data_IF_912608996024
#
_entry.id   IF_912608996024
#
_cell.length_a   1.000
_cell.length_b   1.000
_cell.length_c   1.000
_cell.angle_alpha   90.00
_cell.angle_beta   90.00
_cell.angle_gamma   90.00
#
_symmetry.space_group_name_H-M   'P 1'
#
loop_
_entity.id
_entity.type
_entity.pdbx_description
1 polymer ?
#
# COMPACT_ATOMS: atom_id res chain seq x y z
N UNK A 1 13.63 -13.75 -3.37
CA UNK A 1 14.66 -14.55 -2.72
C UNK A 1 16.31 -15.07 -3.05
N UNK A 2 16.52 -15.41 -4.70
CA UNK A 2 18.06 -15.39 -5.04
C UNK A 2 18.48 -14.13 -4.90
N UNK A 3 18.11 -13.05 -5.32
CA UNK A 3 19.08 -11.89 -5.32
C UNK A 3 19.43 -11.33 -3.60
N UNK A 4 18.99 -11.99 -2.96
CA UNK A 4 18.97 -11.97 -1.07
C UNK A 4 19.84 -12.51 -1.07
N UNK A 5 19.71 -14.21 -1.44
CA UNK A 5 21.07 -14.57 -1.15
C UNK A 5 22.05 -14.56 -1.34
N UNK A 6 22.39 -13.56 -2.11
CA UNK A 6 23.54 -13.22 -3.07
C UNK A 6 23.63 -11.63 -2.27
N UNK A 7 22.76 -11.27 -1.69
CA UNK A 7 23.23 -9.67 -1.49
C UNK A 7 23.78 -10.15 0.73
N UNK A 8 23.43 -11.40 0.56
CA UNK A 8 23.71 -11.57 2.25
C UNK A 8 24.88 -12.30 2.04
N UNK A 9 25.69 -12.99 0.82
CA UNK A 9 26.92 -13.83 0.53
C UNK A 9 28.05 -12.72 0.46
N UNK A 10 27.64 -11.75 -0.14
CA UNK A 10 28.48 -10.61 -0.59
C UNK A 10 29.26 -10.12 0.84
N UNK A 11 28.66 -10.07 1.60
CA UNK A 11 29.04 -8.80 2.96
C UNK A 11 29.67 -10.28 3.97
N UNK A 12 29.98 -11.15 3.22
CA UNK A 12 30.80 -12.21 4.68
C UNK A 12 32.02 -11.54 4.59
N UNK A 13 33.04 -11.37 5.46
CA UNK A 13 34.32 -10.79 5.76
C UNK A 13 35.41 -11.90 4.90
N UNK A 14 36.43 -11.65 4.47
CA UNK A 14 37.43 -12.63 4.04
C UNK A 14 38.14 -13.63 4.57
N UNK A 15 37.58 -13.93 5.97
CA UNK A 15 38.00 -14.93 7.30
C UNK A 15 37.58 -16.32 7.30
N UNK A 16 37.36 -17.14 6.24
CA UNK A 16 37.09 -18.47 6.66
C UNK A 16 37.07 -19.32 5.20
N UNK A 17 38.42 -20.15 4.69
CA UNK A 17 37.96 -21.07 3.59
C UNK A 17 37.06 -22.63 3.57
N UNK A 18 36.90 -22.96 5.07
CA UNK A 18 36.15 -24.35 5.22
C UNK A 18 34.70 -24.74 5.73
N UNK A 19 34.04 -23.83 4.87
CA UNK A 19 32.49 -23.86 5.71
C UNK A 19 31.62 -24.16 4.45
N UNK A 20 31.25 -25.57 3.49
CA UNK A 20 30.27 -26.06 3.21
C UNK A 20 29.35 -26.72 4.13
N UNK A 21 28.03 -26.30 4.03
CA UNK A 21 26.90 -27.15 4.85
C UNK A 21 25.95 -28.24 3.63
N UNK A 22 26.33 -29.31 4.41
CA UNK A 22 25.67 -30.48 3.76
C UNK A 22 23.93 -30.18 4.16
N UNK A 23 23.59 -29.95 2.94
CA UNK A 23 22.16 -29.86 2.77
C UNK A 23 21.49 -31.24 2.63
N UNK A 24 20.87 -31.69 3.55
CA UNK A 24 19.72 -33.13 3.18
C UNK A 24 18.50 -32.99 3.30
N UNK A 25 17.82 -32.72 2.08
CA UNK A 25 16.34 -32.99 2.10
C UNK A 25 15.46 -31.73 2.43
N UNK A 26 15.23 -31.02 1.36
CA UNK A 26 13.91 -29.79 1.48
C UNK A 26 13.51 -29.36 0.05
N UNK A 27 12.34 -29.26 -0.40
CA UNK A 27 12.07 -29.22 -1.39
C UNK A 27 12.04 -27.83 -2.23
N UNK A 28 12.86 -27.40 -1.75
CA UNK A 28 13.29 -25.75 -2.31
C UNK A 28 14.77 -26.07 -3.02
N UNK A 29 14.83 -27.19 -3.62
CA UNK A 29 16.63 -27.70 -3.74
C UNK A 29 16.69 -26.90 -5.31
N UNK A 30 16.29 -26.33 -5.63
CA UNK A 30 16.53 -25.36 -7.47
C UNK A 30 17.01 -23.94 -7.08
N UNK A 31 16.31 -23.70 -6.25
CA UNK A 31 16.50 -21.97 -5.79
C UNK A 31 17.81 -22.31 -5.08
N UNK A 32 18.17 -23.07 -3.78
CA UNK A 32 19.68 -23.01 -2.91
C UNK A 32 20.66 -23.82 -4.17
N UNK A 33 20.02 -24.61 -5.37
CA UNK A 33 21.40 -24.72 -6.27
C UNK A 33 21.68 -23.45 -6.78
N UNK A 34 20.94 -22.50 -7.07
CA UNK A 34 21.05 -21.39 -7.91
C UNK A 34 21.81 -20.38 -7.11
N UNK A 35 21.39 -20.47 -5.77
CA UNK A 35 22.32 -19.42 -4.70
C UNK A 35 23.62 -19.59 -4.71
N UNK A 36 23.41 -21.21 -4.79
CA UNK A 36 25.20 -22.27 -4.80
C UNK A 36 25.88 -21.69 -6.03
N UNK A 37 25.52 -21.84 -6.88
CA UNK A 37 25.94 -21.57 -8.48
C UNK A 37 26.08 -20.00 -8.33
N UNK A 38 25.01 -18.65 -8.31
CA UNK A 38 25.93 -17.98 -8.15
C UNK A 38 26.68 -16.61 -7.49
N UNK A 39 26.92 -17.67 -6.18
CA UNK A 39 28.00 -17.62 -5.17
C UNK A 39 29.41 -17.69 -5.56
N UNK A 40 29.42 -19.38 -6.29
CA UNK A 40 30.48 -19.80 -6.42
C UNK A 40 31.10 -19.33 -7.68
N UNK A 41 30.40 -18.72 -8.48
CA UNK A 41 30.58 -17.75 -9.77
C UNK A 41 31.16 -16.68 -9.50
N UNK A 42 30.84 -16.13 -8.21
CA UNK A 42 31.44 -14.39 -7.52
C UNK A 42 33.01 -14.51 -7.57
N UNK A 43 32.62 -16.04 -6.59
CA UNK A 43 34.23 -16.16 -6.06
C UNK A 43 35.45 -16.71 -7.35
N UNK A 44 34.83 -17.01 -8.62
CA UNK A 44 35.65 -17.37 -9.66
C UNK A 44 36.47 -18.82 -9.09
N UNK A 45 35.79 -19.86 -8.52
CA UNK A 45 35.62 -20.91 -7.90
C UNK A 45 35.74 -22.16 -9.34
N UNK A 46 37.16 -22.31 -10.13
CA UNK A 46 36.60 -23.38 -11.22
C UNK A 46 35.98 -24.69 -10.37
N UNK A 47 36.74 -25.01 -9.24
CA UNK A 47 36.57 -26.60 -8.40
C UNK A 47 35.21 -26.44 -7.85
N UNK A 48 34.45 -25.35 -7.48
CA UNK A 48 33.33 -25.40 -7.27
C UNK A 48 32.12 -24.96 -8.41
N UNK A 49 32.34 -24.39 -9.60
CA UNK A 49 31.65 -24.67 -10.50
C UNK A 49 31.88 -26.12 -11.47
N UNK A 50 32.61 -26.96 -11.11
CA UNK A 50 32.79 -28.02 -11.41
C UNK A 50 32.37 -29.27 -11.00
N UNK A 51 32.46 -29.23 -9.47
CA UNK A 51 31.63 -29.63 -8.33
C UNK A 51 30.30 -29.64 -8.55
N UNK A 52 29.74 -28.40 -9.09
CA UNK A 52 28.16 -28.42 -9.11
C UNK A 52 27.84 -28.65 -10.78
N UNK A 53 28.48 -28.95 -11.74
CA UNK A 53 28.17 -29.32 -12.82
C UNK A 53 28.10 -31.02 -12.72
N UNK A 54 28.95 -31.56 -12.04
CA UNK A 54 29.15 -33.08 -11.40
C UNK A 54 27.66 -33.08 -10.53
N UNK A 55 27.26 -32.50 -9.50
CA UNK A 55 26.01 -32.88 -9.20
C UNK A 55 24.72 -32.30 -10.23
N UNK A 56 24.55 -31.57 -11.13
CA UNK A 56 23.46 -31.55 -12.05
C UNK A 56 23.76 -32.98 -13.07
N UNK A 57 24.49 -33.35 -13.33
CA UNK A 57 25.02 -34.34 -14.69
C UNK A 57 24.99 -35.58 -13.91
N UNK A 58 25.31 -35.99 -12.82
CA UNK A 58 25.27 -37.27 -11.85
C UNK A 58 24.21 -37.74 -11.47
N UNK A 59 22.69 -36.86 -12.00
CA UNK A 59 21.37 -37.91 -12.37
C UNK A 59 21.03 -38.42 -13.55
N UNK A 60 22.33 -38.33 -14.56
CA UNK A 60 22.73 -39.18 -15.71
C UNK A 60 23.38 -40.46 -16.06
N UNK A 61 23.21 -41.51 -15.63
CA UNK A 61 24.21 -42.58 -15.19
C UNK A 61 25.34 -42.97 -16.19
N UNK A 62 24.65 -42.14 -17.48
CA UNK A 62 25.89 -42.67 -18.71
C UNK A 62 26.44 -40.98 -19.64
N UNK A 63 26.59 -39.75 -18.68
CA UNK A 63 27.68 -39.32 -19.34
C UNK A 63 29.21 -39.24 -19.35
N UNK A 64 29.20 -38.98 -20.38
CA UNK A 64 31.04 -39.06 -21.06
C UNK A 64 32.05 -38.00 -20.21
N UNK A 65 32.86 -38.43 -20.15
CA UNK A 65 33.97 -37.50 -19.95
C UNK A 65 34.03 -36.47 -20.55
N UNK A 66 33.76 -36.56 -21.83
CA UNK A 66 33.45 -34.93 -23.03
C UNK A 66 32.50 -33.92 -22.94
N UNK A 67 30.93 -35.02 -22.64
CA UNK A 67 30.02 -34.53 -22.36
C UNK A 67 30.15 -33.76 -21.26
N UNK A 68 30.43 -33.94 -20.08
CA UNK A 68 31.23 -33.43 -18.34
C UNK A 68 31.94 -31.79 -18.77
N UNK A 69 32.86 -32.06 -20.28
CA UNK A 69 33.69 -31.00 -20.22
C UNK A 69 33.24 -29.84 -21.41
N UNK A 70 32.29 -30.30 -22.01
CA UNK A 70 31.54 -29.32 -22.64
C UNK A 70 30.16 -28.46 -21.95
N UNK A 71 29.89 -29.49 -21.21
CA UNK A 71 29.09 -28.72 -19.97
C UNK A 71 29.16 -27.89 -19.18
N UNK A 72 30.64 -28.13 -18.55
CA UNK A 72 31.83 -26.89 -17.78
C UNK A 72 31.94 -25.87 -18.84
N UNK A 73 31.85 -25.91 -20.11
CA UNK A 73 32.86 -24.67 -20.70
C UNK A 73 31.94 -23.76 -21.23
N UNK A 74 30.27 -24.58 -21.22
CA UNK A 74 29.18 -23.64 -21.59
C UNK A 74 28.53 -22.97 -20.26
N UNK A 75 28.66 -23.41 -19.12
CA UNK A 75 28.48 -23.05 -17.86
C UNK A 75 29.78 -21.92 -17.54
N UNK A 76 30.71 -21.71 -17.95
CA UNK A 76 32.07 -20.87 -18.10
C UNK A 76 31.41 -19.72 -18.43
N UNK A 77 31.14 -20.16 -20.04
CA UNK A 77 30.40 -18.90 -20.92
C UNK A 77 29.22 -17.81 -20.53
N UNK A 78 28.33 -18.63 -20.23
CA UNK A 78 26.84 -18.17 -19.38
C UNK A 78 27.45 -17.62 -18.26
N UNK A 79 28.35 -17.92 -17.29
CA UNK A 79 28.81 -16.99 -15.98
C UNK A 79 29.56 -16.28 -16.60
N UNK A 80 30.39 -15.97 -17.47
CA UNK A 80 31.28 -14.92 -18.30
C UNK A 80 30.21 -13.84 -18.43
N UNK A 81 29.36 -14.09 -19.43
CA UNK A 81 28.31 -13.30 -20.29
C UNK A 81 27.23 -12.54 -19.37
N UNK A 82 26.85 -13.48 -18.33
CA UNK A 82 26.10 -12.58 -16.73
C UNK A 82 27.14 -11.91 -15.79
N UNK A 83 28.23 -12.13 -15.69
CA UNK A 83 28.47 -11.24 -14.62
C UNK A 83 29.41 -10.06 -15.82
N UNK A 84 29.26 -9.75 -17.17
CA UNK A 84 29.22 -8.66 -17.88
C UNK A 84 28.12 -7.75 -18.11
N UNK A 85 26.94 -8.26 -17.98
CA UNK A 85 25.58 -7.80 -18.11
C UNK A 85 25.44 -7.01 -16.37
N UNK A 86 25.95 -7.69 -15.27
CA UNK A 86 25.65 -7.08 -14.24
C UNK A 86 26.43 -5.87 -13.46
N UNK A 87 27.93 -6.13 -14.59
CA UNK A 87 29.02 -5.36 -14.72
C UNK A 87 28.07 -3.76 -15.45
N UNK A 88 27.63 -4.35 -16.45
CA UNK A 88 27.06 -2.68 -17.47
C UNK A 88 26.26 -2.17 -16.54
N UNK A 89 24.94 -3.24 -15.44
CA UNK A 89 23.96 -2.60 -14.78
C UNK A 89 24.61 -1.86 -13.70
N UNK A 90 25.32 -2.08 -13.12
CA UNK A 90 26.23 -1.89 -12.66
C UNK A 90 27.21 0.11 -12.20
N UNK A 91 27.99 -0.25 -13.73
CA UNK A 91 28.33 0.80 -14.17
C UNK A 91 27.03 2.18 -14.75
N UNK A 92 25.93 1.43 -15.44
CA UNK A 92 24.77 2.35 -15.47
C UNK A 92 24.32 2.75 -14.08
N UNK A 93 23.89 2.37 -13.24
CA UNK A 93 23.45 2.64 -11.99
C UNK A 93 24.54 3.65 -11.38
N UNK A 94 25.78 3.73 -11.28
CA UNK A 94 26.88 4.57 -10.95
C UNK A 94 26.39 5.99 -11.84
N UNK A 95 26.61 5.93 -13.30
CA UNK A 95 26.55 7.06 -14.00
C UNK A 95 24.82 7.76 -13.84
N UNK A 96 24.10 6.87 -13.56
CA UNK A 96 22.61 7.68 -12.77
C UNK A 96 22.82 7.74 -11.80
N UNK A 97 23.90 7.91 -11.03
CA UNK A 97 23.96 8.45 -9.70
C UNK A 97 24.94 9.69 -9.67
N UNK A 98 26.21 9.65 -10.21
CA UNK A 98 26.90 11.25 -10.19
C UNK A 98 26.16 12.22 -11.07
N UNK A 99 25.46 11.75 -11.81
CA UNK A 99 24.11 13.13 -12.33
C UNK A 99 23.77 13.77 -11.26
N UNK A 100 23.00 12.77 -10.70
CA UNK A 100 22.06 13.34 -9.11
C UNK A 100 22.62 14.44 -8.13
N UNK A 101 24.45 14.41 -7.82
CA UNK A 101 25.28 15.18 -7.02
C UNK A 101 25.06 16.32 -7.43
N UNK A 102 25.77 17.14 -9.17
CA UNK A 102 25.67 18.25 -8.93
C UNK A 102 24.94 19.17 -9.13
N UNK A 103 23.79 18.78 -8.64
CA UNK A 103 22.90 19.89 -8.45
C UNK A 103 22.18 20.36 -6.96
N UNK A 104 23.04 19.84 -5.87
CA UNK A 104 22.89 19.93 -4.72
C UNK A 104 23.35 21.59 -3.58
N UNK A 105 24.88 21.32 -4.71
CA UNK A 105 25.91 22.39 -4.17
C UNK A 105 25.53 24.34 -4.28
N UNK A 106 24.85 24.94 -4.43
CA UNK A 106 24.62 26.19 -5.09
C UNK A 106 23.81 27.38 -3.57
N UNK A 107 23.47 26.72 -3.02
CA UNK A 107 22.18 27.47 -2.25
C UNK A 107 22.59 27.51 -0.64
N UNK A 108 23.06 28.28 0.07
CA UNK A 108 23.64 28.99 1.10
C UNK A 108 23.90 30.22 1.19
N UNK A 109 22.80 30.60 1.28
CA UNK A 109 22.67 32.09 1.80
C UNK A 109 21.34 32.45 2.13
N UNK A 110 21.49 32.09 3.48
CA UNK A 110 19.88 32.20 4.53
C UNK A 110 20.00 33.72 4.50
N UNK A 111 18.61 33.98 3.54
CA UNK A 111 18.04 35.04 3.94
C UNK A 111 17.18 35.01 5.00
N UNK A 112 17.30 36.12 6.38
CA UNK A 112 16.72 36.48 7.07
C UNK A 112 14.95 37.20 6.52
N UNK A 113 14.36 36.40 6.80
CA UNK A 113 13.06 36.61 6.25
C UNK A 113 12.40 37.70 6.89
N UNK A 114 12.10 38.77 6.34
CA UNK A 114 11.12 39.75 6.32
C UNK A 114 9.84 39.39 6.86
N UNK A 115 9.81 39.56 8.03
CA UNK A 115 8.13 39.39 8.71
C UNK A 115 7.25 39.81 8.29
N UNK A 116 7.30 41.32 7.69
CA UNK A 116 6.30 41.95 6.92
C UNK A 116 5.77 41.70 5.37
N UNK A 117 6.69 40.73 4.94
CA UNK A 117 5.67 40.00 3.84
C UNK A 117 4.74 38.80 3.91
N UNK A 118 4.83 38.19 5.39
CA UNK A 118 3.81 37.14 5.90
C UNK A 118 3.20 38.10 5.98
N UNK A 119 2.71 38.83 6.84
CA UNK A 119 1.66 39.93 7.00
C UNK A 119 0.66 40.56 5.98
N UNK A 120 1.23 40.87 4.77
CA UNK A 120 0.91 41.34 3.80
C UNK A 120 0.30 40.20 2.82
N UNK A 121 0.56 38.92 3.22
CA UNK A 121 -0.44 37.92 2.37
C UNK A 121 -1.37 37.50 3.42
N UNK A 122 -1.84 37.79 4.53
CA UNK A 122 -2.63 37.52 5.46
C UNK A 122 -3.83 38.63 5.18
N UNK A 123 -3.26 40.31 5.02
CA UNK A 123 -4.27 41.07 4.37
C UNK A 123 -5.17 40.52 3.80
N UNK A 124 -4.68 40.21 2.06
CA UNK A 124 -5.31 39.60 1.35
C UNK A 124 -6.48 38.90 1.55
N UNK A 125 -6.33 38.21 2.63
CA UNK A 125 -6.85 36.97 3.35
C UNK A 125 -8.52 37.78 3.47
N UNK A 126 -8.68 38.65 4.17
CA UNK A 126 -9.80 39.78 4.79
C UNK A 126 -10.73 40.36 3.49
N UNK A 127 -10.00 40.23 2.48
CA UNK A 127 -11.21 40.96 1.12
C UNK A 127 -11.58 39.90 0.48
N UNK A 128 -11.05 38.56 0.29
CA UNK A 128 -11.93 37.73 -0.21
C UNK A 128 -13.28 36.28 -0.11
N UNK A 129 -12.95 36.19 1.26
CA UNK A 129 -13.88 35.82 2.09
C UNK A 129 -15.59 36.05 2.68
N UNK A 130 -15.88 36.88 1.64
CA UNK A 130 -17.25 37.08 1.57
C UNK A 130 -17.88 36.62 0.28
N UNK A 131 -17.64 35.74 -0.14
CA UNK A 131 -18.33 35.24 -1.23
C UNK A 131 -18.99 33.57 -0.58
N UNK A 132 -20.31 33.96 0.10
CA UNK A 132 -21.39 32.69 -0.40
C UNK A 132 -20.99 31.63 -0.28
N UNK A 133 -20.09 30.94 0.92
CA UNK A 133 -20.24 29.27 1.35
C UNK A 133 -20.88 28.43 1.25
N UNK A 134 -21.74 28.09 0.51
CA UNK A 134 -22.96 26.94 0.87
C UNK A 134 -22.21 25.66 1.73
N UNK A 135 -22.02 25.89 2.99
CA UNK A 135 -21.35 24.95 4.05
C UNK A 135 -21.96 23.81 4.15
N UNK A 136 -22.44 22.72 3.65
CA UNK A 136 -22.71 21.73 4.01
C UNK A 136 -22.05 21.19 4.92
N UNK A 137 -22.60 20.02 5.84
CA UNK A 137 -22.10 19.32 7.21
C UNK A 137 -21.07 18.91 6.82
N UNK A 138 -20.59 18.55 5.87
CA UNK A 138 -19.25 17.66 5.32
C UNK A 138 -17.78 18.04 5.97
N UNK A 139 -17.66 19.45 6.17
CA UNK A 139 -16.85 20.16 6.87
C UNK A 139 -15.72 19.33 7.97
N UNK A 140 -16.33 18.81 8.98
CA UNK A 140 -15.73 18.15 9.77
C UNK A 140 -15.41 16.56 10.07
N UNK A 141 -14.85 16.01 8.96
CA UNK A 141 -14.78 14.56 8.67
C UNK A 141 -13.34 14.37 7.90
N UNK A 142 -12.94 15.51 6.94
CA UNK A 142 -11.66 15.48 6.38
C UNK A 142 -10.74 16.42 6.61
N UNK A 143 -9.64 16.48 6.90
CA UNK A 143 -8.34 16.66 7.05
C UNK A 143 -7.29 16.89 6.22
N UNK A 144 -6.92 17.80 5.81
CA UNK A 144 -5.49 17.82 4.83
C UNK A 144 -4.44 18.32 5.50
N UNK A 145 -3.44 17.43 5.43
CA UNK A 145 -1.95 17.63 5.97
C UNK A 145 -1.26 17.54 4.66
N UNK A 146 0.17 18.65 4.93
CA UNK A 146 1.37 18.79 3.66
C UNK A 146 2.26 18.07 4.96
N UNK A 147 3.19 17.40 4.46
CA UNK A 147 4.44 16.79 5.12
C UNK A 147 5.69 17.06 4.14
N UNK A 148 6.62 18.05 4.60
CA UNK A 148 7.26 18.39 3.33
C UNK A 148 8.83 19.20 3.99
N UNK A 149 9.98 18.65 4.24
CA UNK A 149 11.42 19.41 4.87
C UNK A 149 11.42 20.70 4.70
N UNK A 150 10.81 21.14 3.66
CA UNK A 150 11.85 22.68 3.26
C UNK A 150 10.25 23.49 3.26
N UNK A 151 8.64 22.84 4.03
CA UNK A 151 7.66 23.58 4.10
C UNK A 151 7.78 25.36 4.73
N UNK A 152 8.42 25.20 5.49
CA UNK A 152 8.86 27.16 6.17
C UNK A 152 10.07 27.33 5.53
N UNK A 153 10.70 27.52 4.22
CA UNK A 153 11.42 28.09 3.79
C UNK A 153 10.91 28.81 2.73
N UNK A 154 11.16 30.33 2.45
CA UNK A 154 10.63 30.88 1.55
C UNK A 154 10.44 30.76 0.11
N UNK A 155 11.06 29.48 -0.23
CA UNK A 155 11.29 29.42 -1.58
C UNK A 155 9.78 28.96 -2.11
N UNK A 156 8.88 28.23 -0.91
CA UNK A 156 8.12 27.46 -0.79
C UNK A 156 6.85 28.64 -0.80
N UNK A 157 7.12 29.61 -0.54
CA UNK A 157 6.35 30.22 -0.22
C UNK A 157 4.66 30.19 -1.17
N UNK A 158 5.48 30.24 -2.22
CA UNK A 158 4.03 30.59 -3.19
C UNK A 158 3.49 29.07 -3.27
N UNK A 159 4.17 28.18 -3.47
CA UNK A 159 3.78 26.58 -3.49
C UNK A 159 2.31 26.73 -2.36
N UNK A 160 3.12 26.79 -0.84
CA UNK A 160 2.32 26.65 0.05
C UNK A 160 0.56 27.86 0.28
N UNK A 161 0.92 29.04 -0.03
CA UNK A 161 -0.26 29.89 -0.36
C UNK A 161 -1.54 29.26 -1.18
N UNK A 162 -0.93 28.82 -2.96
CA UNK A 162 -1.59 27.91 -3.42
C UNK A 162 -2.16 26.82 -3.19
N UNK A 163 -1.24 26.11 -2.21
CA UNK A 163 -2.18 24.94 -1.75
C UNK A 163 -2.89 25.36 -0.75
N UNK A 164 -2.98 26.45 0.30
CA UNK A 164 -3.96 26.46 0.87
C UNK A 164 -5.03 27.37 0.15
N UNK A 165 -5.24 27.74 -0.95
CA UNK A 165 -5.90 28.54 -1.57
C UNK A 165 -6.71 27.24 -2.50
N UNK A 166 -6.52 26.53 -2.56
CA UNK A 166 -7.18 25.37 -3.35
C UNK A 166 -7.88 24.47 -2.02
N UNK A 167 -7.00 24.21 -1.01
CA UNK A 167 -7.75 23.55 -0.04
C UNK A 167 -8.67 24.11 0.50
N UNK A 168 -8.73 25.41 0.94
CA UNK A 168 -10.14 26.66 1.13
C UNK A 168 -10.91 26.41 0.21
N UNK A 169 -11.03 26.57 -1.40
CA UNK A 169 -11.85 26.63 -1.74
C UNK A 169 -12.64 25.10 -2.00
N UNK A 170 -12.50 23.91 -0.93
CA UNK A 170 -13.71 22.94 -1.26
C UNK A 170 -14.08 22.87 0.66
N UNK A 171 -13.41 24.19 1.14
CA UNK A 171 -13.94 24.17 2.68
C UNK A 171 -13.48 23.54 3.59
N UNK A 172 -11.60 22.87 3.53
CA UNK A 172 -11.30 22.03 4.00
C UNK A 172 -9.75 23.37 4.76
N UNK A 173 -9.62 22.88 5.68
CA UNK A 173 -8.31 23.56 6.98
C UNK A 173 -6.60 22.56 6.23
N UNK A 174 -5.84 23.46 5.76
CA UNK A 174 -4.25 22.78 5.72
C UNK A 174 -3.74 22.73 6.56
N UNK A 175 -3.41 21.31 7.23
CA UNK A 175 -2.09 21.33 8.49
C UNK A 175 -0.54 21.32 7.70
N UNK A 176 0.41 21.64 8.32
CA UNK A 176 1.49 21.68 7.63
C UNK A 176 2.78 21.06 8.71
N UNK A 177 3.79 19.88 8.30
CA UNK A 177 4.53 19.85 9.26
C UNK A 177 5.74 19.69 8.65
N UNK A 178 6.94 19.92 8.91
CA UNK A 178 8.00 19.53 8.69
C UNK A 178 8.62 18.40 8.42
N UNK A 179 8.29 17.94 8.98
CA UNK A 179 8.44 15.79 9.56
C UNK A 179 7.50 15.03 9.86
N UNK A 180 7.74 13.83 9.20
CA UNK A 180 6.73 12.94 9.73
C UNK A 180 6.52 12.34 10.61
N UNK A 181 7.56 12.56 11.67
CA UNK A 181 7.28 12.48 13.41
C UNK A 181 6.43 13.27 13.64
N UNK A 182 6.31 14.35 13.23
CA UNK A 182 4.87 15.49 13.90
C UNK A 182 3.56 15.10 12.75
N UNK A 183 3.80 14.96 12.55
CA UNK A 183 2.67 14.95 11.54
C UNK A 183 1.88 13.67 11.83
N UNK A 184 3.07 12.15 12.59
CA UNK A 184 2.38 10.77 13.02
C UNK A 184 1.80 11.19 14.67
N UNK A 185 2.52 12.32 15.35
CA UNK A 185 2.09 12.65 16.24
C UNK A 185 0.56 12.61 16.60
N UNK A 186 0.69 13.80 15.48
CA UNK A 186 -0.89 14.67 15.28
C UNK A 186 -2.04 14.04 14.44
N UNK A 187 -1.61 12.81 13.72
CA UNK A 187 -2.33 11.27 13.56
C UNK A 187 -2.64 10.68 14.50
N UNK A 188 -2.25 10.77 16.03
CA UNK A 188 -2.56 9.81 16.90
C UNK A 188 -3.81 10.40 17.74
N UNK A 189 -4.25 11.69 16.95
CA UNK A 189 -5.03 12.40 17.82
C UNK A 189 -6.26 12.65 16.75
N UNK A 190 -6.06 12.99 15.58
CA UNK A 190 -6.65 12.70 14.64
C UNK A 190 -7.52 11.65 14.51
N UNK A 191 -8.94 11.88 13.82
CA UNK A 191 -10.22 11.44 13.72
C UNK A 191 -10.57 11.31 12.10
N UNK A 192 -11.06 10.43 11.44
CA UNK A 192 -12.16 10.61 10.30
C UNK A 192 -11.40 10.69 9.15
N UNK A 193 -11.41 11.28 8.19
CA UNK A 193 -10.49 11.17 6.57
C UNK A 193 -9.48 12.11 6.15
N UNK A 194 -8.22 11.61 6.01
CA UNK A 194 -7.02 12.15 5.80
C UNK A 194 -6.24 12.41 4.94
N UNK A 195 -6.52 13.37 4.23
CA UNK A 195 -5.57 13.73 2.85
C UNK A 195 -4.13 13.96 3.23
N UNK A 196 -3.46 12.98 2.85
CA UNK A 196 -1.39 13.35 3.28
C UNK A 196 -1.22 13.90 1.85
N UNK A 197 -0.59 15.17 2.21
CA UNK A 197 0.28 15.45 0.48
C UNK A 197 2.26 15.23 1.31
N UNK A 198 2.92 14.88 0.81
CA UNK A 198 4.17 14.46 1.23
C UNK A 198 4.86 14.65 0.05
N UNK A 199 6.27 14.93 0.24
CA UNK A 199 7.20 14.66 -0.39
C UNK A 199 7.87 13.00 -0.48
N UNK A 200 8.46 12.79 -1.33
CA UNK A 200 9.26 11.36 -1.39
C UNK A 200 9.98 11.42 -0.47
N UNK A 201 10.85 12.20 0.62
CA UNK A 201 11.65 11.32 1.32
C UNK A 201 10.83 11.09 2.69
N UNK A 202 10.07 11.87 2.92
CA UNK A 202 8.96 12.00 4.65
C UNK A 202 7.40 10.70 3.56
N UNK A 203 7.20 10.28 2.37
CA UNK A 203 6.22 8.96 2.28
C UNK A 203 6.85 8.05 2.91
N UNK A 204 7.40 7.46 3.03
CA UNK A 204 8.42 5.98 3.59
C UNK A 204 8.09 5.99 5.21
N UNK A 205 8.69 7.32 5.60
CA UNK A 205 8.42 7.25 7.18
C UNK A 205 7.35 7.28 7.46
N UNK A 206 6.03 8.15 6.65
CA UNK A 206 4.91 8.37 6.89
C UNK A 206 3.42 6.69 6.45
N UNK A 207 4.24 5.67 5.93
CA UNK A 207 3.70 4.91 5.52
C UNK A 207 3.95 3.49 6.86
N UNK A 208 5.34 3.69 6.82
CA UNK A 208 5.98 2.43 8.06
C UNK A 208 5.03 3.27 9.53
N UNK A 209 4.36 4.59 9.61
CA UNK A 209 4.26 5.09 10.58
C UNK A 209 2.61 4.48 10.75
N UNK A 210 1.83 5.05 9.68
CA UNK A 210 0.70 4.75 9.85
C UNK A 210 0.31 3.05 9.79
N UNK A 211 1.50 1.98 9.27
CA UNK A 211 1.30 0.63 9.59
C UNK A 211 1.56 0.54 11.07
N UNK A 212 2.21 1.12 11.94
CA UNK A 212 2.45 1.10 13.13
C UNK A 212 1.16 1.42 14.08
N UNK A 213 0.22 2.56 13.23
CA UNK A 213 -0.86 2.86 14.50
C UNK A 213 -2.02 2.41 14.14
N UNK A 214 -2.37 1.26 12.60
CA UNK A 214 -3.08 0.28 12.85
C UNK A 214 -3.10 -0.88 13.54
N UNK A 215 -1.45 -1.04 13.74
CA UNK A 215 -0.88 -2.27 13.96
C UNK A 215 -1.50 -2.14 16.41
N UNK A 216 -1.52 -1.42 16.20
CA UNK A 216 -2.17 -0.59 18.02
C UNK A 216 -3.32 -0.58 17.82
N UNK A 217 -4.30 -0.73 16.99
CA UNK A 217 -5.53 -0.37 16.80
C UNK A 217 -6.64 0.47 16.15
N UNK A 218 -5.89 1.31 15.47
CA UNK A 218 -6.13 2.73 15.10
C UNK A 218 -6.85 2.31 14.00
N UNK A 219 -8.01 2.18 13.67
CA UNK A 219 -9.06 1.88 12.24
C UNK A 219 -10.23 3.20 12.76
N UNK A 220 -10.02 3.98 12.96
CA UNK A 220 -11.15 5.21 12.86
C UNK A 220 -10.80 6.48 11.89
N UNK A 221 -9.32 6.35 11.35
CA UNK A 221 -8.74 7.09 10.49
C UNK A 221 -8.45 6.58 9.01
N UNK A 222 -9.10 6.98 7.87
CA UNK A 222 -9.08 7.04 6.99
C UNK A 222 -7.90 8.00 5.91
N UNK A 223 -6.31 7.06 5.95
CA UNK A 223 -5.47 7.70 5.14
C UNK A 223 -5.33 7.46 3.79
N UNK A 224 -5.59 8.69 2.78
CA UNK A 224 -4.82 8.86 1.20
C UNK A 224 -4.15 9.31 1.31
N UNK A 225 -2.94 8.72 0.63
CA UNK A 225 -1.25 9.66 0.93
C UNK A 225 -1.37 10.07 -1.06
N UNK A 226 -0.40 11.18 -1.16
CA UNK A 226 -0.18 12.14 -2.38
C UNK A 226 1.26 12.50 -2.52
N UNK A 227 2.28 11.62 -3.33
CA UNK A 227 3.25 12.05 -3.21
C UNK A 227 3.67 13.24 -4.59
N UNK A 228 3.99 14.35 -4.02
CA UNK A 228 4.62 15.26 -4.54
C UNK A 228 6.19 15.25 -5.31
N UNK A 229 6.48 14.18 -6.03
CA UNK A 229 7.50 14.35 -6.88
C UNK A 229 8.22 15.57 -7.87
N UNK A 230 9.87 16.25 -7.47
CA UNK A 230 10.39 17.18 -7.31
C UNK A 230 10.90 16.75 -8.83
N UNK A 231 11.28 15.78 -9.33
CA UNK A 231 12.23 15.00 -10.53
C UNK A 231 11.25 14.05 -10.78
N UNK A 232 11.68 14.11 -12.55
CA UNK A 232 10.89 12.83 -13.28
C UNK A 232 11.54 11.34 -12.65
N UNK A 233 12.75 11.48 -12.38
CA UNK A 233 13.24 10.51 -11.65
C UNK A 233 12.81 9.79 -10.29
N UNK A 234 12.89 10.90 -9.12
CA UNK A 234 11.66 10.72 -8.32
C UNK A 234 10.47 10.42 -8.32
N UNK A 235 9.67 10.68 -9.14
CA UNK A 235 8.04 10.30 -9.87
C UNK A 235 8.38 9.08 -10.42
N UNK A 236 9.32 8.70 -11.42
CA UNK A 236 9.52 7.16 -11.54
C UNK A 236 9.54 6.01 -10.60
N UNK A 237 10.56 6.07 -9.24
CA UNK A 237 10.23 5.44 -8.00
C UNK A 237 9.72 5.65 -7.27
N UNK A 238 9.24 6.34 -7.32
CA UNK A 238 7.38 6.65 -6.13
C UNK A 238 6.23 5.90 -6.77
N UNK A 239 6.16 5.83 -8.23
CA UNK A 239 5.14 5.24 -8.73
C UNK A 239 5.37 3.61 -8.54
N UNK A 240 6.66 3.57 -8.58
CA UNK A 240 7.11 1.99 -8.86
C UNK A 240 6.89 1.57 -7.29
N UNK A 241 7.24 2.26 -6.47
CA UNK A 241 6.78 1.87 -4.60
C UNK A 241 5.63 2.17 -4.43
N UNK A 242 4.66 3.02 -4.68
CA UNK A 242 3.24 2.90 -4.70
C UNK A 242 2.53 2.01 -5.20
N UNK A 243 2.93 1.31 -6.61
CA UNK A 243 2.31 0.12 -7.23
C UNK A 243 2.41 -1.24 -6.11
N UNK A 244 3.93 -1.43 -5.53
CA UNK A 244 4.60 -2.39 -4.56
C UNK A 244 3.50 -2.34 -3.56
N UNK A 245 3.04 -1.18 -2.95
CA UNK A 245 2.28 -0.88 -2.03
C UNK A 245 0.77 -1.29 -2.07
N UNK A 246 0.50 -1.32 -3.54
CA UNK A 246 -1.24 -1.24 -3.94
C UNK A 246 -1.36 -2.85 -3.80
N UNK A 247 -0.19 -3.94 -4.37
CA UNK A 247 -0.05 -5.11 -4.86
C UNK A 247 -0.30 -6.18 -3.38
N UNK A 248 0.32 -5.41 -2.46
CA UNK A 248 0.29 -5.96 -0.78
C UNK A 248 -0.84 -5.71 -0.96
N UNK A 249 -1.75 -4.65 -1.00
CA UNK A 249 -3.14 -4.62 -0.68
C UNK A 249 -2.83 -3.43 0.57
N UNK A 250 -2.16 -2.22 0.66
CA UNK A 250 -1.74 -1.13 1.71
C UNK A 250 -2.46 -0.31 1.02
N UNK A 251 -2.44 1.02 1.76
CA UNK A 251 -2.78 2.37 1.85
C UNK A 251 -2.71 2.34 0.11
N UNK A 252 -4.13 3.50 -0.27
CA UNK A 252 -4.23 4.46 -1.71
C UNK A 252 -2.83 5.21 -1.75
N UNK A 253 -1.75 4.77 -2.32
CA UNK A 253 -0.38 5.96 -2.67
C UNK A 253 -1.49 6.54 -4.00
N UNK A 254 -0.86 7.76 -4.25
CA UNK A 254 -1.26 8.70 -5.74
C UNK A 254 0.25 9.54 -5.81
N UNK A 255 0.85 9.83 -6.79
CA UNK A 255 1.86 10.37 -7.34
C UNK A 255 1.86 11.81 -8.53
N UNK A 256 2.15 12.74 -8.04
CA UNK A 256 2.41 13.85 -8.72
C UNK A 256 3.93 14.28 -9.44
N UNK A 257 3.70 14.15 -10.94
CA UNK A 257 4.84 14.45 -11.52
C UNK A 257 5.13 16.57 -11.46
N UNK A 258 4.91 17.07 -10.15
CA UNK A 258 5.37 18.24 -9.56
C UNK A 258 4.66 18.75 -9.05
N UNK A 259 4.47 19.60 -8.46
CA UNK A 259 3.54 20.61 -7.94
C UNK A 259 2.86 21.20 -9.04
N UNK A 260 1.28 20.83 -8.55
CA UNK A 260 0.14 21.73 -9.77
C UNK A 260 -1.34 21.47 -8.98
N UNK A 261 -2.05 22.45 -8.73
CA UNK A 261 -2.93 23.21 -8.22
C UNK A 261 -3.92 22.20 -8.91
N UNK A 262 -4.04 22.00 -10.46
CA UNK A 262 -4.64 20.93 -11.12
C UNK A 262 -4.50 19.68 -10.11
N UNK A 263 -3.51 19.35 -10.09
CA UNK A 263 -3.43 17.56 -9.68
C UNK A 263 -3.66 17.52 -8.27
N UNK A 264 -3.83 18.73 -7.52
CA UNK A 264 -4.06 18.45 -6.03
C UNK A 264 -5.83 18.75 -6.00
N UNK A 265 -5.99 19.76 -6.99
CA UNK A 265 -7.66 19.70 -6.59
C UNK A 265 -8.21 18.33 -7.47
N UNK A 266 -7.38 17.85 -8.07
CA UNK A 266 -8.29 16.43 -8.79
C UNK A 266 -8.11 15.36 -7.49
N UNK A 267 -6.76 15.53 -6.72
CA UNK A 267 -6.41 14.31 -5.85
C UNK A 267 -7.55 14.52 -4.68
N UNK A 268 -7.63 15.81 -4.45
CA UNK A 268 -9.06 16.40 -3.32
C UNK A 268 -10.21 15.70 -3.85
N UNK A 269 -10.92 16.39 -4.73
CA UNK A 269 -12.24 16.18 -5.65
C UNK A 269 -12.20 14.44 -5.61
N UNK A 270 -11.62 13.76 -6.33
CA UNK A 270 -11.47 12.46 -5.80
C UNK A 270 -11.71 11.46 -4.34
N UNK A 271 -10.89 11.94 -3.74
CA UNK A 271 -11.11 11.72 -2.35
C UNK A 271 -12.48 12.16 -1.50
N UNK A 272 -13.15 13.51 -2.08
CA UNK A 272 -14.31 13.88 -1.29
C UNK A 272 -15.09 13.11 -1.77
N UNK A 273 -15.46 12.77 -3.23
CA UNK A 273 -16.46 11.82 -4.15
C UNK A 273 -16.69 10.80 -3.39
N UNK A 274 -15.24 10.26 -3.35
CA UNK A 274 -15.15 8.71 -2.66
C UNK A 274 -15.72 8.79 -1.13
N UNK A 275 -15.95 9.97 -0.69
CA UNK A 275 -16.60 9.37 0.80
C UNK A 275 -17.85 10.02 0.86
N UNK A 276 -18.63 10.68 -0.50
CA UNK A 276 -20.01 11.43 -0.27
C UNK A 276 -20.11 10.00 -0.82
N UNK A 277 -19.82 8.99 -1.45
CA UNK A 277 -20.48 7.85 -2.41
C UNK A 277 -20.68 6.60 -1.06
N UNK A 278 -19.66 6.58 -0.39
CA UNK A 278 -19.93 5.76 0.88
C UNK A 278 -20.75 6.00 1.77
N UNK A 279 -21.17 7.28 1.80
CA UNK A 279 -22.03 8.09 2.42
C UNK A 279 -23.60 7.78 2.24
N UNK A 280 -23.48 8.28 0.90
CA UNK A 280 -24.69 7.31 0.31
C UNK A 280 -25.33 6.38 0.25
N UNK A 281 -24.57 5.30 0.36
CA UNK A 281 -24.86 4.02 0.32
C UNK A 281 -25.03 3.42 1.53
N UNK A 282 -24.81 4.11 2.89
CA UNK A 282 -25.13 4.17 3.74
C UNK A 282 -26.27 5.02 4.20
N UNK A 283 -26.81 5.87 3.99
CA UNK A 283 -27.78 7.01 3.97
C UNK A 283 -29.09 5.60 3.68
N UNK A 284 -29.30 5.35 2.53
CA UNK A 284 -30.06 4.27 1.47
C UNK A 284 -30.10 3.54 2.16
N UNK A 285 -29.31 2.60 2.73
CA UNK A 285 -29.31 0.98 3.87
C UNK A 285 -30.08 2.19 5.19
N UNK A 286 -31.52 2.27 4.90
CA UNK A 286 -32.16 2.54 6.17
C UNK A 286 -31.56 1.87 7.14
N UNK A 287 -31.42 2.56 8.16
CA UNK A 287 -30.97 2.25 9.78
C UNK A 287 -30.61 0.71 9.97
N UNK A 288 -29.66 -0.26 10.34
CA UNK A 288 -29.31 -1.13 9.84
C UNK A 288 -30.61 -1.94 10.81
N UNK A 289 -31.80 -3.04 10.11
CA UNK A 289 -32.29 -3.53 11.35
C UNK A 289 -31.64 -4.27 11.89
N UNK A 290 -32.19 -4.19 13.59
CA UNK A 290 -31.62 -4.62 14.35
C UNK A 290 -31.76 -6.31 14.64
N UNK A 291 -30.64 -7.16 13.61
CA UNK A 291 -30.76 -8.38 13.56
C UNK A 291 -30.64 -8.92 15.34
N UNK A 292 -31.81 -8.84 15.71
CA UNK A 292 -32.03 -9.39 17.48
C UNK A 292 -31.39 -10.88 17.14
N UNK A 293 -30.39 -11.26 17.24
CA UNK A 293 -30.06 -12.45 18.20
C UNK A 293 -31.87 -12.68 18.86
N UNK A 294 -32.53 -13.40 18.19
CA UNK A 294 -32.92 -14.58 19.60
C UNK A 294 -32.50 -15.59 20.30
N UNK A 295 -31.78 -14.77 21.41
CA UNK A 295 -30.90 -15.48 22.27
C UNK A 295 -31.68 -16.84 22.54
N UNK A 296 -30.80 -18.02 22.46
CA UNK A 296 -31.81 -19.72 22.57
C UNK A 296 -32.64 -19.57 23.85
N UNK A 297 -34.04 -19.48 23.37
CA UNK A 297 -35.30 -20.39 23.86
C UNK A 297 -34.83 -21.26 23.82
N UNK A 298 -34.46 -22.10 24.88
CA UNK A 298 -34.47 -23.12 25.36
C UNK A 298 -36.17 -24.23 24.95
N UNK A 299 -35.87 -25.53 24.60
CA UNK A 299 -37.06 -26.14 24.66
C UNK A 299 -38.42 -25.95 25.45
N UNK A 300 -39.12 -25.03 25.20
CA UNK A 300 -40.82 -24.09 25.78
C UNK A 300 -41.43 -24.49 24.73
N UNK A 301 -42.33 -25.35 25.22
CA UNK A 301 -43.23 -26.55 24.30
C UNK A 301 -44.33 -25.75 23.22
N UNK A 302 -43.57 -25.76 21.69
CA UNK A 302 -44.66 -25.12 20.93
C UNK A 302 -46.03 -25.44 21.14
N UNK A 303 -46.68 -24.93 21.23
CA UNK A 303 -48.50 -25.12 20.92
C UNK A 303 -48.77 -24.20 19.25
N UNK A 304 -49.50 -25.25 18.94
CA UNK A 304 -50.03 -24.73 17.33
C UNK A 304 -50.81 -22.94 17.59
N UNK A 305 -50.65 -22.37 16.50
CA UNK A 305 -51.60 -21.30 16.68
C UNK A 305 -52.63 -21.81 16.27
N UNK A 306 -53.97 -20.63 17.36
CA UNK A 306 -55.11 -20.97 17.10
C UNK A 306 -55.38 -20.24 15.25
N UNK A 307 -56.07 -21.29 14.92
CA UNK A 307 -56.25 -20.77 13.23
C UNK A 307 -57.41 -18.98 13.65
N UNK A 308 -57.08 -18.29 12.96
CA UNK A 308 -57.91 -17.04 12.74
C UNK A 308 -58.95 -17.24 11.89
N UNK A 309 -60.34 -17.08 13.04
CA UNK A 309 -61.70 -17.22 11.76
C UNK A 309 -61.66 -15.67 11.31
N UNK A 310 -61.21 -15.86 9.67
CA UNK A 310 -61.57 -14.41 9.37
C UNK A 310 -60.87 -14.41 7.72
N UNK A 311 -62.04 -14.92 7.07
CA UNK A 311 -62.01 -14.12 5.24
C UNK A 311 -61.03 -14.29 4.22
N UNK A 312 -61.24 -14.91 3.27
CA UNK A 312 -60.69 -14.28 2.12
C UNK A 312 -60.12 -13.02 1.68
N UNK A 313 -58.94 -12.89 2.32
CA UNK A 313 -58.34 -11.40 1.72
C UNK A 313 -56.67 -11.95 1.34
N UNK A 314 -56.83 -11.70 0.06
CA UNK A 314 -55.54 -12.20 -0.80
C UNK A 314 -54.01 -11.33 -0.23
N UNK A 315 -53.43 -11.66 0.42
CA UNK A 315 -52.45 -11.71 0.86
C UNK A 315 -51.76 -11.65 0.00
N UNK A 316 -50.21 -10.68 -0.88
CA UNK A 316 -49.79 -10.92 -1.99
C UNK A 316 -48.49 -10.77 -0.90
N UNK A 317 -47.66 -11.74 -0.63
CA UNK A 317 -46.75 -12.06 -0.22
C UNK A 317 -45.25 -12.13 -0.43
N UNK A 318 -45.62 -10.88 -2.18
CA UNK A 318 -43.93 -11.56 -3.24
C UNK A 318 -43.86 -9.67 -2.74
N UNK A 319 -43.92 -9.10 -2.33
CA UNK A 319 -43.38 -7.38 -2.29
C UNK A 319 -42.24 -7.46 -1.54
N UNK A 320 -41.97 -8.10 -0.47
CA UNK A 320 -40.79 -7.40 0.22
C UNK A 320 -39.85 -8.23 1.08
N UNK A 321 -39.18 -8.60 0.02
CA UNK A 321 -37.72 -9.42 -0.03
C UNK A 321 -36.71 -9.56 -1.51
N UNK A 322 -36.39 -8.17 -2.07
CA UNK A 322 -35.19 -8.37 -2.57
C UNK A 322 -34.34 -6.75 -2.57
N UNK A 323 -33.80 -6.64 -1.21
CA UNK A 323 -32.04 -6.42 -1.17
C UNK A 323 -31.11 -7.25 -1.08
N UNK A 324 -29.98 -7.45 -1.95
CA UNK A 324 -29.16 -8.65 -1.91
C UNK A 324 -28.35 -8.37 -0.97
N UNK A 325 -28.41 -9.49 -0.11
CA UNK A 325 -27.22 -9.35 0.94
C UNK A 325 -25.93 -9.52 0.57
N UNK A 326 -25.20 -8.10 0.72
CA UNK A 326 -23.97 -8.15 0.35
C UNK A 326 -23.35 -8.62 1.65
N UNK A 327 -22.49 -9.65 1.62
CA UNK A 327 -21.52 -9.72 2.71
C UNK A 327 -19.93 -9.59 2.79
N UNK A 328 -19.88 -8.92 3.68
CA UNK A 328 -18.79 -7.98 3.14
C UNK A 328 -17.49 -8.56 4.21
N UNK A 329 -16.59 -9.27 4.41
CA UNK A 329 -15.66 -9.75 5.21
C UNK A 329 -14.55 -9.64 4.87
N UNK A 330 -13.66 -8.75 5.74
CA UNK A 330 -11.73 -8.52 5.91
C UNK A 330 -11.68 -9.89 5.38
N UNK A 331 -10.38 -9.96 5.04
CA UNK A 331 -9.20 -11.03 4.47
C UNK A 331 -8.98 -11.84 6.00
N UNK A 332 -8.62 -10.94 6.89
CA UNK A 332 -8.37 -11.30 8.62
C UNK A 332 -9.77 -11.90 9.19
N UNK A 333 -11.34 -11.14 8.56
CA UNK A 333 -12.00 -11.92 9.42
C UNK A 333 -12.63 -12.95 8.84
N UNK A 334 -12.82 -13.16 7.79
CA UNK A 334 -13.22 -14.27 6.81
C UNK A 334 -11.41 -15.50 7.78
N UNK A 335 -10.47 -15.50 7.58
CA UNK A 335 -9.81 -16.18 8.26
C UNK A 335 -9.98 -16.85 9.71
N UNK A 336 -10.43 -15.44 10.94
CA UNK A 336 -10.71 -16.01 12.28
C UNK A 336 -12.17 -16.81 12.12
N UNK A 337 -12.87 -16.52 11.43
CA UNK A 337 -14.12 -17.47 11.16
C UNK A 337 -14.23 -18.34 10.55
N UNK A 338 -13.50 -18.96 9.85
CA UNK A 338 -12.86 -20.00 9.07
C UNK A 338 -12.50 -21.02 10.10
N UNK A 339 -11.42 -20.84 11.62
CA UNK A 339 -10.57 -21.36 12.19
C UNK A 339 -11.93 -21.98 13.31
N UNK A 340 -12.83 -21.26 13.31
CA UNK A 340 -13.86 -21.56 14.64
C UNK A 340 -14.97 -22.63 13.98
N UNK A 341 -15.12 -23.80 13.97
CA UNK A 341 -15.99 -24.62 13.14
C UNK A 341 -17.33 -24.22 13.09
N UNK A 342 -17.60 -24.03 14.06
CA UNK A 342 -19.40 -23.57 14.25
C UNK A 342 -19.93 -22.52 13.19
N UNK A 343 -18.90 -21.25 13.60
CA UNK A 343 -18.82 -19.87 11.72
C UNK A 343 -18.70 -20.04 10.99
N UNK A 344 -17.93 -21.21 10.98
CA UNK A 344 -17.25 -21.65 9.51
C UNK A 344 -18.73 -22.11 8.14
N UNK A 345 -19.30 -23.25 9.64
CA UNK A 345 -20.64 -23.86 8.87
C UNK A 345 -21.69 -22.52 8.55
N UNK A 346 -21.89 -21.57 9.36
CA UNK A 346 -22.89 -20.91 9.16
C UNK A 346 -22.58 -19.82 8.30
N UNK A 347 -21.16 -19.33 8.35
CA UNK A 347 -20.94 -18.46 6.65
C UNK A 347 -21.09 -19.46 5.41
N UNK A 348 -20.70 -20.96 5.24
CA UNK A 348 -21.03 -21.90 4.67
C UNK A 348 -22.45 -21.71 3.98
N UNK A 349 -23.75 -21.50 5.26
CA UNK A 349 -25.07 -22.25 4.94
C UNK A 349 -25.33 -20.27 4.39
N UNK A 350 -24.57 -19.26 4.83
CA UNK A 350 -25.43 -17.96 4.60
C UNK A 350 -24.74 -17.99 3.22
N UNK A 351 -23.63 -18.35 2.43
CA UNK A 351 -23.42 -18.48 1.00
C UNK A 351 -23.86 -19.26 0.20
N UNK A 352 -24.73 -20.70 0.43
CA UNK A 352 -25.32 -21.30 -0.20
C UNK A 352 -26.68 -20.82 -0.46
N UNK A 353 -26.85 -20.18 0.73
CA UNK A 353 -28.46 -19.27 0.95
C UNK A 353 -28.40 -18.57 -0.48
N UNK A 354 -27.43 -17.41 -0.05
CA UNK A 354 -27.72 -16.51 -1.23
C UNK A 354 -26.93 -16.81 -2.90
N UNK A 355 -26.29 -17.76 -3.29
CA UNK A 355 -26.05 -18.48 -4.26
C UNK A 355 -27.08 -19.15 -4.63
N UNK A 356 -27.68 -19.65 -3.76
CA UNK A 356 -29.51 -20.52 -4.50
C UNK A 356 -30.62 -19.88 -4.77
N UNK A 357 -30.87 -18.44 -3.93
CA UNK A 357 -31.48 -17.44 -4.42
C UNK A 357 -30.93 -16.69 -5.69
N UNK A 358 -29.71 -16.27 -5.99
CA UNK A 358 -29.44 -15.79 -7.37
C UNK A 358 -29.35 -16.69 -8.60
N UNK A 359 -29.38 -18.19 -8.31
CA UNK A 359 -29.15 -19.49 -9.55
C UNK A 359 -30.72 -20.03 -9.37
N UNK A 360 -31.55 -19.77 -8.89
CA UNK A 360 -32.79 -20.36 -8.94
C UNK A 360 -34.31 -20.25 -8.64
N UNK A 361 -34.45 -18.61 -8.06
CA UNK A 361 -35.27 -17.95 -8.25
C UNK A 361 -35.63 -16.50 -9.00
N UNK A 362 -34.71 -16.42 -10.55
CA UNK A 362 -34.78 -16.11 -11.81
C UNK A 362 -35.45 -17.13 -12.89
#
# INVERSE_FOLDING_TARGET
MALLALACLASTDKEHPDFFPQVQGSPDLEATQLALLAAAAAQGSKEAMASLAANVLSKEESATSEELQMAAEHLEAFAAESLELLREKAKKALEESEEEEEDEDEEEDEEEVDQEQLDQCKATRMATASRGHVGGPLSQEVHVAWCYERCHKTDQSETWIQLETVVESFGLSLQRYKKSSGLLNWLEEAQGKVLLLADWREAKPLVEGLDRLEAQGRQDIEVRLCIVATSKAIHRRASQWAETIRQDGGMEIVVLDGFSCEGIEDFITQSVAKTQSSFNVQKKMGAPCPISYTQDVGPTSWQPPKEPKGGPGKYDFAAEITTPLCIRLSFSALIRTLQDPQKATKLEEMIRCTMWQQLYED
#
